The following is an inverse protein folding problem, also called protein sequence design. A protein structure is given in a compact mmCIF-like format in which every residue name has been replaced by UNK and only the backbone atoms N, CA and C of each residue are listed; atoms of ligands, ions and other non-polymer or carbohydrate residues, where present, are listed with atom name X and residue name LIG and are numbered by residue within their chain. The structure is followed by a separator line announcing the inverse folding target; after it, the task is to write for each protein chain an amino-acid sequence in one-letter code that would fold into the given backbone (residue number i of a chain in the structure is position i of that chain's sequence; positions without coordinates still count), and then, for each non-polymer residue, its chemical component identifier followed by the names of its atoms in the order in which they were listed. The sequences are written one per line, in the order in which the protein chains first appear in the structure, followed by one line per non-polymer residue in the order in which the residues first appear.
data_IF_422976025037
#
_entry.id   IF_422976025037
#
_cell.length_a   1.000
_cell.length_b   1.000
_cell.length_c   1.000
_cell.angle_alpha   90.00
_cell.angle_beta   90.00
_cell.angle_gamma   90.00
#
_symmetry.space_group_name_H-M   'P 1'
#
loop_
_entity.id
_entity.type
_entity.pdbx_description
1 polymer ?
#
# COMPACT_ATOMS: atom_id res chain seq x y z
N UNK A 1 7.87 11.79 -8.58
CA UNK A 1 6.56 12.24 -8.63
C UNK A 1 5.14 11.27 -8.24
N UNK A 2 4.24 12.40 -7.51
CA UNK A 2 3.85 10.92 -6.70
C UNK A 2 2.74 10.29 -7.60
N UNK A 3 2.05 9.51 -7.51
CA UNK A 3 1.34 8.40 -7.97
C UNK A 3 0.41 9.53 -8.94
N UNK A 4 -0.35 8.76 -10.05
CA UNK A 4 -1.57 8.96 -10.66
C UNK A 4 -2.77 9.48 -9.98
N UNK A 5 -3.86 10.15 -9.54
CA UNK A 5 -5.22 9.80 -9.35
C UNK A 5 -5.67 8.92 -9.44
N UNK A 6 -5.82 8.40 -10.91
CA UNK A 6 -5.96 7.02 -11.01
C UNK A 6 -5.36 5.72 -10.42
N UNK A 7 -4.06 5.69 -10.12
CA UNK A 7 -3.83 4.78 -9.69
C UNK A 7 -3.83 5.06 -7.92
N UNK A 8 -3.75 5.95 -7.52
CA UNK A 8 -3.86 5.90 -5.70
C UNK A 8 -5.24 5.89 -5.48
N UNK A 9 -6.21 6.26 -6.06
CA UNK A 9 -8.03 5.78 -6.38
C UNK A 9 -8.28 4.38 -6.01
N UNK A 10 -7.51 3.57 -7.01
CA UNK A 10 -7.62 2.59 -7.47
C UNK A 10 -6.69 1.66 -6.22
N UNK A 11 -5.88 2.72 -5.83
CA UNK A 11 -5.13 1.83 -4.57
C UNK A 11 -5.92 1.68 -3.09
N UNK A 12 -6.47 2.72 -3.18
CA UNK A 12 -7.36 3.12 -1.93
C UNK A 12 -8.34 2.00 -1.91
N UNK A 13 -9.01 2.15 -2.93
CA UNK A 13 -10.07 1.16 -3.15
C UNK A 13 -9.79 -0.08 -3.50
N UNK A 14 -8.40 -1.05 -3.48
CA UNK A 14 -8.08 -1.92 -2.86
C UNK A 14 -7.48 -2.24 -1.18
N UNK A 15 -7.02 -1.61 -1.03
CA UNK A 15 -6.94 -1.29 0.11
C UNK A 15 -8.45 -1.53 1.47
N UNK A 16 -9.23 -0.70 1.30
CA UNK A 16 -10.98 -1.41 1.65
C UNK A 16 -11.14 -2.64 1.08
N UNK A 17 -11.18 -2.91 0.28
CA UNK A 17 -11.52 -4.73 -0.57
C UNK A 17 -10.37 -5.52 0.23
N UNK A 18 -9.48 -5.62 0.74
CA UNK A 18 -8.44 -6.28 1.44
C UNK A 18 -8.86 -5.94 3.00
N UNK A 19 -9.20 -5.02 3.37
CA UNK A 19 -9.66 -4.81 4.85
C UNK A 19 -10.72 -5.64 5.02
N UNK A 20 -11.53 -5.59 4.04
CA UNK A 20 -12.65 -6.59 3.85
C UNK A 20 -12.29 -8.27 4.01
N UNK A 21 -11.95 -8.78 3.07
CA UNK A 21 -11.18 -9.95 3.00
C UNK A 21 -10.66 -10.48 4.32
N UNK A 22 -10.12 -9.22 5.04
CA UNK A 22 -9.18 -9.56 6.08
C UNK A 22 -9.78 -10.04 7.30
N UNK A 23 -10.89 -9.06 6.99
CA UNK A 23 -12.02 -9.75 8.63
C UNK A 23 -12.84 -10.78 8.63
N UNK A 24 -12.36 -10.96 7.57
CA UNK A 24 -13.50 -12.42 6.81
C UNK A 24 -12.32 -13.34 7.27
N UNK A 25 -11.33 -12.80 6.57
CA UNK A 25 -10.64 -14.71 7.01
C UNK A 25 -10.03 -14.76 8.01
N UNK A 26 -9.90 -13.89 8.98
CA UNK A 26 -9.55 -13.71 10.60
C UNK A 26 -11.07 -14.92 11.03
N UNK A 27 -11.82 -14.45 10.70
CA UNK A 27 -12.90 -15.36 11.29
C UNK A 27 -12.76 -17.05 10.80
N UNK A 28 -13.24 -17.03 9.30
CA UNK A 28 -13.35 -18.26 8.67
C UNK A 28 -12.06 -19.26 7.75
N UNK A 29 -10.59 -18.69 7.47
CA UNK A 29 -9.53 -18.82 7.15
C UNK A 29 -8.27 -19.06 8.17
N UNK A 30 -7.45 -20.05 8.20
CA UNK A 30 -6.49 -20.46 9.03
C UNK A 30 -5.49 -19.07 9.08
N UNK A 31 -5.09 -19.13 10.39
CA UNK A 31 -3.67 -17.79 10.10
C UNK A 31 -2.74 -17.06 8.85
N UNK A 32 -2.38 -17.91 8.47
CA UNK A 32 -1.67 -17.59 7.66
C UNK A 32 -2.00 -16.80 5.89
N UNK A 33 -3.48 -17.36 6.17
CA UNK A 33 -4.69 -16.55 4.71
C UNK A 33 -4.28 -14.86 5.01
N UNK A 34 -4.52 -14.67 6.74
CA UNK A 34 -5.11 -13.45 7.07
C UNK A 34 -3.61 -12.81 6.99
N UNK A 35 -2.34 -13.36 7.75
CA UNK A 35 -1.18 -12.56 7.14
C UNK A 35 -0.61 -12.43 6.35
N UNK A 36 -1.15 -12.75 5.09
CA UNK A 36 -0.93 -12.64 3.44
C UNK A 36 -1.01 -11.49 3.04
N UNK A 37 -2.63 -11.40 3.57
CA UNK A 37 -3.56 -10.46 3.27
C UNK A 37 -2.87 -8.88 3.69
N UNK A 38 -2.29 -9.27 5.18
CA UNK A 38 -1.87 -7.86 5.95
C UNK A 38 -0.92 -7.48 5.22
N UNK A 39 0.11 -8.53 4.59
CA UNK A 39 1.69 -8.01 4.19
C UNK A 39 0.86 -7.48 2.89
N UNK A 40 -0.03 -7.47 2.07
CA UNK A 40 -0.27 -7.19 0.64
C UNK A 40 -0.75 -5.76 1.06
N UNK A 41 -1.71 -5.55 2.21
CA UNK A 41 -2.13 -4.13 2.61
C UNK A 41 -0.96 -3.37 2.94
N UNK A 42 0.17 -3.81 3.89
CA UNK A 42 1.21 -3.12 3.84
C UNK A 42 2.09 -2.69 2.49
N UNK A 43 1.96 -3.57 1.38
CA UNK A 43 2.80 -3.40 0.43
C UNK A 43 2.03 -1.78 -0.14
N UNK A 44 1.06 -2.12 -0.48
CA UNK A 44 0.08 -0.96 -1.26
C UNK A 44 0.25 0.35 -0.03
N UNK A 45 0.48 0.17 0.82
CA UNK A 45 0.73 1.60 2.35
C UNK A 45 1.75 2.09 1.70
N UNK A 46 2.81 1.29 1.56
CA UNK A 46 4.15 1.51 1.19
C UNK A 46 4.02 2.70 -0.16
N UNK A 47 3.27 1.85 -1.23
CA UNK A 47 3.42 2.65 -2.66
C UNK A 47 2.67 4.02 -2.40
N UNK A 48 1.35 4.26 -1.72
CA UNK A 48 0.93 5.19 -1.24
C UNK A 48 1.47 6.15 -0.75
N UNK A 49 2.43 5.95 0.51
CA UNK A 49 2.66 7.02 1.68
C UNK A 49 4.19 6.79 1.79
N UNK A 50 5.13 5.84 1.42
CA UNK A 50 6.65 5.95 1.53
C UNK A 50 6.95 5.97 0.26
N UNK A 51 6.69 5.43 -0.70
CA UNK A 51 7.18 5.73 -2.35
C UNK A 51 7.36 7.13 -2.54
N UNK A 52 6.29 7.70 -2.93
CA UNK A 52 6.24 9.16 -2.60
C UNK A 52 7.33 10.60 -2.00
N UNK A 53 7.74 9.87 -0.48
CA UNK A 53 8.48 10.33 -0.05
C UNK A 53 10.06 9.69 -0.15
N UNK A 54 10.24 8.79 -0.85
CA UNK A 54 11.35 8.34 -1.33
C UNK A 54 11.80 8.89 -2.43
N UNK A 55 10.81 9.02 -3.04
CA UNK A 55 10.85 10.41 -4.50
C UNK A 55 11.54 11.64 -4.58
N UNK A 56 11.35 12.44 -3.25
CA UNK A 56 11.39 13.60 -2.80
C UNK A 56 12.62 13.87 -2.13
N UNK A 57 13.02 12.45 -1.81
CA UNK A 57 14.36 12.27 -1.10
C UNK A 57 15.26 12.16 -2.44
N UNK A 58 15.40 11.61 -3.03
CA UNK A 58 16.01 11.02 -4.73
C UNK A 58 15.84 12.75 -4.89
N UNK A 59 14.63 13.46 -5.36
CA UNK A 59 14.80 14.54 -6.11
C UNK A 59 15.67 15.56 -5.41
N UNK A 60 15.38 16.01 -4.13
CA UNK A 60 16.53 16.62 -3.25
C UNK A 60 18.06 16.10 -3.49
N UNK A 61 18.11 14.99 -3.31
CA UNK A 61 19.36 14.47 -3.43
C UNK A 61 20.31 15.00 -4.75
N UNK A 62 19.30 14.88 -6.09
CA UNK A 62 19.66 15.12 -7.14
C UNK A 62 20.04 16.76 -7.33
N UNK A 63 19.24 17.30 -6.96
CA UNK A 63 19.36 19.05 -6.91
C UNK A 63 20.65 19.44 -6.26
N UNK A 64 21.14 18.75 -5.63
CA UNK A 64 22.05 19.06 -4.36
C UNK A 64 23.88 18.82 -5.33
N UNK A 65 23.76 17.72 -5.79
CA UNK A 65 24.58 17.37 -6.88
C UNK A 65 24.95 18.61 -7.93
#
# INVERSE_FOLDING_TARGET
MPLSEQVETSLVEAQENLRNALSFAARTEKPYIAKHIADMMSNIDNIIHVVPLLEQVEEGLNDSL
#
